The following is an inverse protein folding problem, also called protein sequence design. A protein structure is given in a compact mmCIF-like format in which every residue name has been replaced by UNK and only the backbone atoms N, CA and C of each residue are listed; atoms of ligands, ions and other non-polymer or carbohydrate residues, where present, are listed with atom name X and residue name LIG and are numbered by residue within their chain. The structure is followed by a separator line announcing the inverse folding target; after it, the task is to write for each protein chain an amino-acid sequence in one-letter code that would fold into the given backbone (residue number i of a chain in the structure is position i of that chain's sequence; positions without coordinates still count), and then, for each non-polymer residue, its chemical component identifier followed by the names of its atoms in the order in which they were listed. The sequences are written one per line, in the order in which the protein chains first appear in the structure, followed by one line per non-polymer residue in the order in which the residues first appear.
data_IF_251718591265
#
_entry.id   IF_251718591265
#
_cell.length_a   1.000
_cell.length_b   1.000
_cell.length_c   1.000
_cell.angle_alpha   90.00
_cell.angle_beta   90.00
_cell.angle_gamma   90.00
#
_symmetry.space_group_name_H-M   'P 1'
#
loop_
_entity.id
_entity.type
_entity.pdbx_description
1 polymer ?
#
# COMPACT_ATOMS: atom_id res chain seq x y z
N UNK A 1 -8.29 -15.61 -2.44
CA UNK A 1 -8.57 -14.74 -2.07
C UNK A 1 -9.81 -14.33 -3.43
N UNK A 2 -10.98 -14.32 -3.17
CA UNK A 2 -12.33 -14.92 -4.43
C UNK A 2 -12.58 -13.33 -4.78
N UNK A 3 -11.64 -13.03 -5.96
CA UNK A 3 -11.68 -11.89 -6.99
C UNK A 3 -12.94 -11.98 -7.94
N UNK A 4 -13.88 -11.47 -7.60
CA UNK A 4 -14.79 -11.41 -8.69
C UNK A 4 -14.65 -10.58 -10.30
N UNK A 5 -14.60 -11.41 -11.31
CA UNK A 5 -14.19 -10.21 -12.68
C UNK A 5 -15.48 -10.26 -13.77
N UNK A 6 -16.43 -10.87 -13.06
CA UNK A 6 -17.50 -10.43 -14.31
C UNK A 6 -18.63 -9.70 -13.97
N UNK A 7 -20.00 -9.70 -14.84
CA UNK A 7 -21.02 -8.99 -14.35
C UNK A 7 -21.94 -9.24 -13.14
N UNK A 8 -22.38 -8.68 -12.33
CA UNK A 8 -22.85 -7.07 -12.79
C UNK A 8 -22.04 -6.64 -11.94
N UNK A 9 -21.24 -5.16 -12.62
CA UNK A 9 -20.27 -4.46 -11.56
C UNK A 9 -20.84 -4.23 -10.24
N UNK A 10 -19.82 -3.92 -9.40
CA UNK A 10 -19.47 -3.54 -8.33
C UNK A 10 -20.50 -2.10 -8.19
N UNK A 11 -21.55 -1.96 -7.17
CA UNK A 11 -22.24 -0.40 -7.06
C UNK A 11 -21.49 0.10 -6.33
N UNK A 12 -21.76 1.65 -6.92
CA UNK A 12 -20.92 2.89 -6.40
C UNK A 12 -20.42 2.30 -4.49
N UNK A 13 -21.89 2.27 -3.66
CA UNK A 13 -21.77 1.63 -2.47
C UNK A 13 -20.50 1.02 -1.94
N UNK A 14 -20.78 -0.56 -2.86
CA UNK A 14 -19.61 -1.57 -2.65
C UNK A 14 -18.73 -1.06 -2.24
N UNK A 15 -18.17 -0.11 -3.58
CA UNK A 15 -16.62 0.55 -3.67
C UNK A 15 -16.26 1.13 -3.10
N UNK A 16 -17.14 2.29 -2.46
CA UNK A 16 -17.21 3.25 -1.54
C UNK A 16 -16.43 2.62 -0.09
N UNK A 17 -17.76 1.64 0.02
CA UNK A 17 -17.24 0.74 1.82
C UNK A 17 -16.36 -0.05 1.79
N UNK A 18 -15.54 -0.81 0.49
CA UNK A 18 -14.55 -1.50 0.23
C UNK A 18 -13.26 -0.63 0.32
N UNK A 19 -13.02 0.43 -0.42
CA UNK A 19 -12.01 1.36 -0.24
C UNK A 19 -12.01 2.17 1.12
N UNK A 20 -12.95 1.95 1.39
CA UNK A 20 -13.10 3.01 3.10
C UNK A 20 -12.24 1.93 3.96
N UNK A 21 -12.37 0.76 3.98
CA UNK A 21 -11.86 -0.69 4.80
C UNK A 21 -10.03 -0.14 3.95
N UNK A 22 -10.53 -0.63 3.38
CA UNK A 22 -8.90 -0.96 2.60
C UNK A 22 -7.98 0.11 3.36
N UNK A 23 -8.46 1.33 2.81
CA UNK A 23 -7.49 2.72 3.63
C UNK A 23 -7.34 2.40 4.96
N UNK A 24 -8.13 2.24 5.86
CA UNK A 24 -7.76 1.72 7.34
C UNK A 24 -7.10 0.71 7.65
N UNK A 25 -6.95 -0.39 6.88
CA UNK A 25 -6.60 -1.09 7.19
C UNK A 25 -4.72 -1.78 6.53
N UNK A 26 -4.79 -0.44 5.66
CA UNK A 26 -3.71 -0.14 4.89
C UNK A 26 -3.63 0.60 5.90
N UNK A 27 -3.27 1.81 5.71
CA UNK A 27 -2.89 2.62 6.75
C UNK A 27 -2.47 2.07 8.43
N UNK A 28 -2.77 1.06 9.03
CA UNK A 28 -2.69 1.14 10.21
C UNK A 28 -1.54 0.13 10.30
N UNK A 29 -1.65 -1.01 9.43
CA UNK A 29 -0.53 -1.98 8.91
C UNK A 29 1.15 -1.51 8.59
N UNK A 30 0.62 0.06 7.26
CA UNK A 30 1.81 0.84 6.94
C UNK A 30 2.29 1.49 8.15
N UNK A 31 2.06 1.69 8.86
CA UNK A 31 2.22 2.66 9.93
C UNK A 31 3.37 1.32 10.81
N UNK A 32 2.65 0.69 11.18
CA UNK A 32 3.24 -0.35 11.62
C UNK A 32 4.96 -0.97 11.71
N UNK A 33 4.70 -1.23 10.23
CA UNK A 33 5.30 -2.07 9.69
C UNK A 33 6.44 -0.90 9.23
N UNK A 34 6.30 0.06 9.10
CA UNK A 34 7.36 1.20 8.92
C UNK A 34 7.56 1.51 10.16
N UNK A 35 6.90 1.61 10.98
CA UNK A 35 7.80 1.83 12.42
C UNK A 35 8.91 0.66 12.99
N UNK A 36 8.23 -0.39 11.89
CA UNK A 36 9.16 -2.00 12.82
C UNK A 36 10.59 -1.53 11.78
N UNK A 37 10.53 -1.14 10.66
CA UNK A 37 11.95 -1.22 9.80
C UNK A 37 12.35 0.34 10.36
N UNK A 38 11.78 1.52 10.97
CA UNK A 38 12.67 2.33 12.12
C UNK A 38 13.75 1.99 13.12
N UNK A 39 13.22 0.45 13.58
CA UNK A 39 14.03 -0.24 14.90
C UNK A 39 15.51 -0.06 13.97
N UNK A 40 16.76 -0.06 15.30
CA UNK A 40 18.02 -0.02 14.72
C UNK A 40 18.35 -1.22 14.24
N UNK A 41 17.84 -2.55 14.09
CA UNK A 41 18.07 -3.34 13.35
C UNK A 41 17.45 -3.68 12.06
N UNK A 42 16.19 -2.96 11.74
CA UNK A 42 15.60 -2.81 10.68
C UNK A 42 15.97 -2.26 9.51
N UNK A 43 16.43 -0.58 10.21
CA UNK A 43 16.47 0.97 10.07
C UNK A 43 18.33 0.39 8.93
N UNK A 44 19.16 -0.39 9.76
CA UNK A 44 20.47 -0.67 9.69
C UNK A 44 20.47 -1.25 8.18
N UNK A 45 19.91 -3.21 8.96
CA UNK A 45 19.63 -3.82 7.28
C UNK A 45 18.80 -3.57 6.38
N UNK A 46 17.69 -2.56 6.24
CA UNK A 46 16.87 -2.73 5.26
C UNK A 46 16.40 -1.54 4.98
N UNK A 47 15.63 -0.73 5.43
CA UNK A 47 15.51 0.05 5.30
C UNK A 47 16.36 1.77 5.36
N UNK A 48 17.23 1.60 5.29
CA UNK A 48 18.75 2.52 5.62
C UNK A 48 19.01 2.89 3.58
N UNK A 49 18.14 1.72 2.66
CA UNK A 49 18.39 2.39 1.40
C UNK A 49 17.00 3.04 1.03
N UNK A 50 16.13 2.92 1.48
CA UNK A 50 15.05 4.04 1.24
C UNK A 50 14.99 5.27 1.79
N UNK A 51 15.83 5.45 2.85
CA UNK A 51 16.27 6.85 3.14
C UNK A 51 17.75 7.75 2.87
N UNK A 52 17.97 6.92 1.65
CA UNK A 52 19.80 6.95 0.98
C UNK A 52 19.32 8.57 0.58
N UNK A 53 17.69 9.23 -0.33
CA UNK A 53 17.49 10.33 -0.52
C UNK A 53 16.59 10.86 0.48
N UNK A 54 17.81 12.28 0.91
CA UNK A 54 16.83 12.85 1.68
C UNK A 54 15.92 14.05 1.28
N UNK A 55 16.37 13.98 -0.37
CA UNK A 55 15.17 15.18 -0.99
C UNK A 55 14.09 14.44 -1.58
N UNK A 56 13.13 15.21 -1.38
CA UNK A 56 11.58 14.51 -1.55
C UNK A 56 11.49 13.95 -3.16
N UNK A 57 11.46 13.41 -3.25
CA UNK A 57 11.35 12.36 -4.92
C UNK A 57 10.04 11.32 -5.27
N UNK A 58 9.07 12.21 -6.23
CA UNK A 58 8.27 10.85 -6.05
C UNK A 58 8.69 9.72 -6.58
N UNK A 59 9.44 9.35 -7.81
CA UNK A 59 10.67 8.22 -8.23
C UNK A 59 10.63 7.71 -6.78
N UNK A 60 11.62 7.97 -5.91
CA UNK A 60 12.07 7.23 -4.81
C UNK A 60 11.08 6.51 -3.96
N UNK A 61 9.74 7.64 -4.44
CA UNK A 61 8.77 6.21 -3.24
C UNK A 61 8.77 4.67 -3.71
N UNK A 62 9.57 4.30 -4.51
CA UNK A 62 9.58 2.82 -4.62
C UNK A 62 11.40 2.38 -4.47
N UNK A 63 11.94 3.00 -4.48
CA UNK A 63 13.56 2.82 -4.42
C UNK A 63 13.78 2.57 -2.72
N UNK A 64 14.50 1.06 -2.66
CA UNK A 64 14.74 0.91 -1.50
C UNK A 64 15.23 -1.09 -1.76
N UNK A 65 15.40 -1.44 -0.70
CA UNK A 65 15.78 -2.82 -0.27
C UNK A 65 14.54 -3.34 -0.73
N UNK A 66 15.20 -4.77 -1.38
CA UNK A 66 13.82 -5.89 -1.78
C UNK A 66 12.63 -6.02 -1.09
N UNK A 67 13.52 -6.34 0.64
CA UNK A 67 12.79 -6.74 1.76
C UNK A 67 11.70 -5.87 2.31
N UNK A 68 11.74 -4.40 1.78
CA UNK A 68 11.20 -3.85 2.26
C UNK A 68 10.04 -3.77 1.20
N UNK A 69 10.30 -3.80 0.07
CA UNK A 69 9.57 -3.90 -1.28
C UNK A 69 8.31 -4.79 -0.27
N UNK A 70 8.49 -6.15 -0.17
CA UNK A 70 7.73 -6.88 0.21
C UNK A 70 6.99 -7.09 1.41
N UNK A 71 7.67 -6.21 2.47
CA UNK A 71 6.95 -5.83 3.42
C UNK A 71 6.00 -5.16 3.44
N UNK A 72 5.93 -3.87 3.46
CA UNK A 72 5.34 -3.03 2.75
C UNK A 72 4.33 -3.11 1.86
N UNK A 73 4.68 -4.03 1.01
CA UNK A 73 3.20 -4.70 0.29
C UNK A 73 2.43 -5.43 0.35
N UNK A 74 2.06 -6.08 1.85
CA UNK A 74 1.38 -6.88 2.43
C UNK A 74 0.49 -5.92 3.02
N UNK A 75 0.38 -4.78 3.56
CA UNK A 75 -0.51 -3.64 3.81
C UNK A 75 -1.33 -3.62 2.83
N UNK A 76 -0.94 -3.07 1.26
CA UNK A 76 -1.82 -3.39 0.33
C UNK A 76 -2.59 -4.31 0.03
N UNK A 77 -2.21 -5.91 0.43
CA UNK A 77 -2.88 -6.47 0.03
C UNK A 77 -4.02 -7.21 1.36
N UNK A 78 -3.56 -6.47 1.83
CA UNK A 78 -4.34 -7.25 3.55
C UNK A 78 -6.01 -6.66 3.40
N UNK A 79 -6.00 -5.52 2.74
CA UNK A 79 -7.55 -5.04 3.06
C UNK A 79 -8.60 -6.16 1.94
N UNK A 80 -7.88 -6.02 0.18
CA UNK A 80 -8.92 -7.21 -0.46
C UNK A 80 -8.76 -8.61 -0.02
N UNK A 81 -7.82 -8.93 0.77
CA UNK A 81 -7.57 -10.08 1.41
C UNK A 81 -8.71 -10.33 2.19
N UNK A 82 -8.72 -9.65 3.21
CA UNK A 82 -9.77 -10.05 4.13
C UNK A 82 -11.18 -9.46 3.66
N UNK A 83 -11.21 -8.41 2.82
CA UNK A 83 -12.99 -7.87 2.08
C UNK A 83 -12.87 -8.49 0.45
N UNK A 84 -12.50 -9.33 0.21
CA UNK A 84 -12.41 -9.77 -1.48
C UNK A 84 -13.42 -8.78 -2.27
N UNK A 85 -12.74 -8.63 -3.18
CA UNK A 85 -14.01 -7.27 -3.84
C UNK A 85 -13.99 -8.12 -5.42
N UNK A 86 -14.68 -6.93 -6.37
CA UNK A 86 -14.96 -7.16 -7.76
C UNK A 86 -13.28 -6.62 -8.61
N UNK A 87 -12.85 -7.48 -9.25
CA UNK A 87 -11.52 -6.42 -10.48
C UNK A 87 -11.33 -5.18 -10.29
N UNK A 88 -12.43 -4.39 -10.56
CA UNK A 88 -12.55 -3.06 -10.53
C UNK A 88 -12.17 -2.26 -9.57
N UNK A 89 -12.73 -2.33 -8.28
CA UNK A 89 -12.23 -1.90 -7.17
C UNK A 89 -11.50 -2.28 -6.79
N UNK A 90 -10.69 -3.71 -7.36
CA UNK A 90 -9.28 -3.78 -6.87
C UNK A 90 -8.47 -2.61 -7.40
N UNK A 91 -8.34 -2.88 -9.46
CA UNK A 91 -8.01 -1.49 -9.35
C UNK A 91 -7.94 -0.20 -9.20
N UNK A 92 -9.16 0.36 -8.95
CA UNK A 92 -9.45 1.46 -8.44
C UNK A 92 -8.47 1.93 -7.23
N UNK A 93 -8.27 0.61 -6.01
CA UNK A 93 -7.78 0.53 -4.67
C UNK A 93 -6.10 0.71 -5.31
N UNK A 94 -5.52 0.09 -6.54
CA UNK A 94 -3.70 -0.11 -6.62
C UNK A 94 -3.75 1.48 -7.34
N UNK A 95 -4.69 1.89 -8.36
CA UNK A 95 -4.09 3.23 -8.56
C UNK A 95 -4.17 4.26 -7.50
N UNK A 96 -5.19 3.91 -6.26
CA UNK A 96 -5.17 5.20 -5.73
C UNK A 96 -4.03 4.81 -4.89
N UNK A 97 -3.55 3.73 -4.39
CA UNK A 97 -2.25 3.72 -3.74
C UNK A 97 -0.98 3.81 -4.43
N UNK A 98 -1.12 3.91 -5.56
CA UNK A 98 0.07 4.43 -6.16
C UNK A 98 0.57 5.83 -6.48
N UNK A 99 -1.18 6.84 -6.68
CA UNK A 99 -0.87 7.91 -6.35
C UNK A 99 -0.72 8.96 -4.89
N UNK A 100 -1.06 7.57 -4.44
CA UNK A 100 -0.55 8.50 -2.84
C UNK A 100 0.58 8.07 -2.02
N UNK A 101 1.26 7.15 -2.82
CA UNK A 101 2.67 6.56 -2.76
C UNK A 101 3.30 7.79 -2.99
N UNK A 102 3.18 7.94 -4.44
CA UNK A 102 3.79 9.11 -4.96
C UNK A 102 4.20 10.53 -4.23
N UNK A 103 2.60 11.31 -4.17
CA UNK A 103 2.26 12.30 -3.25
C UNK A 103 3.13 12.47 -1.99
N UNK A 104 3.19 10.66 -1.05
CA UNK A 104 3.68 11.27 0.09
C UNK A 104 5.16 11.55 -0.03
N UNK A 105 6.15 11.04 -1.37
CA UNK A 105 7.00 11.48 -1.38
C UNK A 105 7.53 12.60 -2.28
N UNK A 106 6.21 13.46 -2.79
CA UNK A 106 6.72 14.78 -3.44
C UNK A 106 6.98 15.88 -2.75
N UNK A 107 7.05 15.89 -1.37
CA UNK A 107 7.37 17.34 -0.65
C UNK A 107 6.33 17.91 -0.47
#
# INVERSE_FOLDING_TARGET
MDIRTGLPLPSMGEIMAQLTVYFLVEDYLNYWLHRLLHTKWGYEKIHHVHHEFTAPMAYAAWYGHWAEMLILAVPSLAGPALVPCHVTTLWIWFAARLVESLNIHSG
#
